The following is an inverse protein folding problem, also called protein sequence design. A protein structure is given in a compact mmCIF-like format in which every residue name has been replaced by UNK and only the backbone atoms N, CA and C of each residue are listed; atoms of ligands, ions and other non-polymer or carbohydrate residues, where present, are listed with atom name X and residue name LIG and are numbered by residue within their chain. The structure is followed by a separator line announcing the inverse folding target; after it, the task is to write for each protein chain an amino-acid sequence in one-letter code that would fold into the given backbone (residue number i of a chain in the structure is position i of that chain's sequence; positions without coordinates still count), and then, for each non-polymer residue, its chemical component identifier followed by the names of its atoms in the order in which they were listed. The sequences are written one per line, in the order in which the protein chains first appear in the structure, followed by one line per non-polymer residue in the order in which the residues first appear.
data_IF_393932558039
#
_entry.id   IF_393932558039
#
_cell.length_a   1.000
_cell.length_b   1.000
_cell.length_c   1.000
_cell.angle_alpha   90.00
_cell.angle_beta   90.00
_cell.angle_gamma   90.00
#
_symmetry.space_group_name_H-M   'P 1'
#
loop_
_entity.id
_entity.type
_entity.pdbx_description
1 polymer ?
#
# COMPACT_ATOMS: atom_id res chain seq x y z
N UNK A 1 -12.14 -15.71 5.96
CA UNK A 1 -10.93 -15.37 6.62
C UNK A 1 -10.63 -14.46 6.89
N UNK A 2 -9.41 -14.06 7.19
CA UNK A 2 -9.41 -12.85 7.81
C UNK A 2 -8.54 -12.13 6.65
N UNK A 3 -8.52 -10.46 6.39
CA UNK A 3 -8.24 -9.49 5.51
C UNK A 3 -7.35 -8.22 6.44
N UNK A 4 -6.15 -8.17 5.80
CA UNK A 4 -5.69 -7.30 6.74
C UNK A 4 -4.47 -6.11 5.74
N UNK A 5 -5.36 -5.12 6.38
CA UNK A 5 -4.27 -3.51 5.39
C UNK A 5 -3.17 -2.99 6.22
N UNK A 6 -2.32 -2.74 5.69
CA UNK A 6 -1.02 -2.01 5.90
C UNK A 6 -0.77 -0.69 4.98
N UNK A 7 -0.98 0.77 5.59
CA UNK A 7 -0.45 1.62 5.00
C UNK A 7 0.21 2.14 4.56
N UNK A 8 0.97 3.16 3.89
CA UNK A 8 1.96 3.59 3.12
C UNK A 8 3.08 4.76 4.12
N UNK A 9 4.21 4.82 3.78
CA UNK A 9 4.93 6.11 4.62
C UNK A 9 3.90 7.34 5.08
N UNK A 10 4.19 8.02 6.10
CA UNK A 10 4.02 9.33 6.31
C UNK A 10 2.07 9.42 6.25
N UNK A 11 1.43 8.16 6.16
CA UNK A 11 0.03 7.97 6.55
C UNK A 11 -0.17 7.11 7.59
N UNK A 12 -1.75 6.41 7.89
CA UNK A 12 -1.77 5.48 8.96
C UNK A 12 -3.09 4.90 8.28
N UNK A 13 -3.68 3.94 9.76
CA UNK A 13 -4.57 2.87 8.46
C UNK A 13 -5.74 3.81 8.11
N UNK A 14 -6.57 4.99 8.54
CA UNK A 14 -7.44 5.72 7.87
C UNK A 14 -7.46 6.15 6.21
N UNK A 15 -6.05 5.70 5.97
CA UNK A 15 -6.27 5.46 4.39
C UNK A 15 -6.66 4.14 4.02
N UNK A 16 -7.22 3.44 4.57
CA UNK A 16 -8.59 2.35 3.75
C UNK A 16 -9.73 2.46 4.62
N UNK A 17 -10.34 3.39 6.00
CA UNK A 17 -11.26 3.54 6.08
C UNK A 17 -12.06 4.76 6.02
N UNK A 18 -11.59 5.93 4.56
CA UNK A 18 -12.24 6.56 3.86
C UNK A 18 -11.64 7.10 2.69
N UNK A 19 -12.24 7.97 1.50
CA UNK A 19 -11.55 8.32 0.84
C UNK A 19 -11.83 9.97 0.85
N UNK A 20 -10.65 10.83 0.68
CA UNK A 20 -10.74 12.16 0.87
C UNK A 20 -12.08 13.33 0.38
N UNK A 21 -12.59 12.55 -0.69
CA UNK A 21 -14.09 12.82 -1.27
C UNK A 21 -15.00 12.77 -0.43
N UNK A 22 -15.00 11.61 0.92
CA UNK A 22 -15.81 11.20 1.71
C UNK A 22 -16.78 9.85 1.57
N UNK A 23 -16.26 9.12 0.19
CA UNK A 23 -16.79 7.68 0.11
C UNK A 23 -16.02 6.97 1.28
N UNK A 24 -16.93 6.02 1.41
CA UNK A 24 -16.06 4.03 2.26
C UNK A 24 -14.84 3.80 1.44
N UNK A 25 -13.93 3.44 2.39
CA UNK A 25 -12.63 2.71 1.57
C UNK A 25 -12.34 2.05 1.70
N UNK A 26 -11.55 0.87 1.40
CA UNK A 26 -11.81 -0.62 1.24
C UNK A 26 -11.31 -1.12 2.55
N UNK A 27 -11.92 -0.92 3.38
CA UNK A 27 -11.87 -1.37 4.86
C UNK A 27 -13.54 -2.10 4.14
N UNK A 28 -14.16 -0.62 3.96
CA UNK A 28 -15.38 -1.24 3.90
C UNK A 28 -15.94 -2.31 2.61
N UNK A 29 -15.71 -2.16 1.63
CA UNK A 29 -15.35 -2.48 0.52
C UNK A 29 -15.45 -4.25 1.14
N UNK A 30 -14.33 -4.21 1.46
CA UNK A 30 -13.48 -5.68 1.96
C UNK A 30 -14.78 -6.62 2.95
N UNK A 31 -15.37 -5.33 3.79
CA UNK A 31 -16.34 -6.15 4.58
C UNK A 31 -17.61 -6.22 4.13
N UNK A 32 -18.01 -5.50 3.14
CA UNK A 32 -19.46 -6.14 2.65
C UNK A 32 -19.05 -7.06 1.44
N UNK A 33 -17.69 -7.25 1.18
CA UNK A 33 -17.51 -8.57 0.30
C UNK A 33 -17.55 -10.01 1.39
N UNK A 34 -17.48 -9.80 2.06
CA UNK A 34 -17.93 -11.08 3.59
C UNK A 34 -16.67 -11.04 4.42
N UNK A 35 -15.27 -10.37 4.39
CA UNK A 35 -14.24 -10.08 4.90
C UNK A 35 -14.57 -9.92 6.28
N UNK A 36 -13.40 -10.52 7.44
CA UNK A 36 -13.64 -9.94 8.64
C UNK A 36 -12.24 -9.01 8.55
N UNK A 37 -12.40 -8.23 8.58
CA UNK A 37 -10.99 -7.18 8.12
C UNK A 37 -10.50 -6.63 9.76
N UNK A 38 -9.45 -6.22 9.79
CA UNK A 38 -8.34 -5.55 10.53
C UNK A 38 -7.11 -4.59 9.41
N UNK A 39 -8.30 -3.76 10.65
CA UNK A 39 -6.71 -2.41 9.75
C UNK A 39 -6.35 -2.05 10.72
N UNK A 40 -4.46 -1.89 9.88
CA UNK A 40 -4.04 -1.59 11.34
C UNK A 40 -2.35 -0.55 11.00
N UNK A 41 -2.64 0.04 12.25
CA UNK A 41 -0.83 1.27 12.06
C UNK A 41 -0.20 0.77 12.58
N UNK A 42 0.77 1.04 11.57
CA UNK A 42 2.48 0.61 11.97
C UNK A 42 2.96 1.22 13.22
N UNK A 43 3.69 0.64 13.81
CA UNK A 43 4.22 1.28 14.84
C UNK A 43 4.62 3.27 14.97
N UNK A 44 4.63 3.88 15.94
CA UNK A 44 4.72 5.21 15.72
C UNK A 44 3.83 5.96 14.89
N UNK A 45 2.37 5.25 14.68
CA UNK A 45 1.92 6.20 13.39
C UNK A 45 0.11 5.96 14.04
N UNK A 46 -0.73 7.23 13.54
CA UNK A 46 -1.86 6.70 14.04
C UNK A 46 -2.36 6.24 15.11
N UNK A 47 -3.34 4.92 15.70
CA UNK A 47 -3.28 4.52 16.66
C UNK A 47 -2.10 4.07 17.41
N UNK A 48 -1.67 3.67 16.76
CA UNK A 48 0.30 3.25 17.32
C UNK A 48 1.00 4.22 17.63
N UNK A 49 0.57 5.69 17.85
CA UNK A 49 1.24 7.01 17.52
C UNK A 49 2.44 6.88 18.80
N UNK A 50 2.30 6.50 19.61
CA UNK A 50 2.88 7.10 20.71
C UNK A 50 4.45 6.39 20.95
N UNK A 51 5.07 7.62 20.58
CA UNK A 51 6.60 7.25 20.06
C UNK A 51 7.38 7.79 21.56
N UNK A 52 8.32 7.38 21.97
CA UNK A 52 9.28 7.55 23.09
C UNK A 52 10.46 7.97 22.44
N UNK A 53 10.73 9.55 21.88
CA UNK A 53 11.73 10.12 21.49
C UNK A 53 12.14 11.15 22.59
N UNK A 54 13.09 10.87 22.96
CA UNK A 54 14.49 10.45 22.68
C UNK A 54 15.16 8.99 22.36
N UNK A 55 14.24 8.33 23.53
CA UNK A 55 14.94 6.87 23.93
C UNK A 55 14.50 5.93 23.22
N UNK A 56 13.24 5.82 22.82
CA UNK A 56 13.40 4.71 21.97
C UNK A 56 13.25 4.92 20.17
N UNK A 57 12.87 6.03 19.60
CA UNK A 57 12.98 6.29 18.66
C UNK A 57 14.15 7.76 18.32
N UNK A 58 15.32 7.50 17.71
CA UNK A 58 16.09 7.96 17.26
C UNK A 58 15.97 9.40 15.94
N UNK A 59 16.56 10.45 16.07
CA UNK A 59 16.71 11.55 15.37
C UNK A 59 15.18 12.35 15.18
N UNK A 60 15.47 12.96 14.17
CA UNK A 60 14.16 13.92 14.20
C UNK A 60 13.32 12.79 13.18
N UNK A 61 11.78 13.00 13.05
CA UNK A 61 11.05 12.23 12.25
C UNK A 61 10.80 12.75 11.06
N UNK A 62 11.12 12.51 9.77
CA UNK A 62 10.32 13.60 8.59
C UNK A 62 8.91 13.81 8.61
N UNK A 63 8.58 14.72 8.00
CA UNK A 63 7.85 15.26 7.93
C UNK A 63 7.41 15.79 6.51
N UNK A 64 6.35 15.71 5.90
CA UNK A 64 5.63 16.15 4.58
C UNK A 64 4.97 17.93 4.56
N UNK A 65 5.10 18.00 4.18
CA UNK A 65 4.82 19.56 3.24
C UNK A 65 3.15 19.38 2.83
N UNK A 66 2.27 19.56 2.78
CA UNK A 66 0.95 19.32 1.69
C UNK A 66 1.68 19.41 0.23
N UNK A 67 2.17 20.30 -0.18
CA UNK A 67 3.00 20.08 -1.71
C UNK A 67 3.46 18.66 -1.95
N UNK A 68 4.20 18.21 -0.98
CA UNK A 68 5.59 16.65 -1.12
C UNK A 68 4.38 15.39 -1.84
N UNK A 69 2.94 15.02 -0.89
CA UNK A 69 2.54 14.07 -1.67
C UNK A 69 1.81 14.55 -2.84
N UNK A 70 1.76 15.70 -3.45
CA UNK A 70 0.88 15.76 -4.79
C UNK A 70 1.68 15.29 -5.77
N UNK A 71 2.86 15.89 -5.59
CA UNK A 71 3.75 15.42 -6.70
C UNK A 71 3.94 14.00 -6.83
N UNK A 72 4.93 13.64 -5.23
CA UNK A 72 4.97 12.54 -5.26
C UNK A 72 4.54 10.37 -5.48
N UNK A 73 2.90 11.41 -5.08
CA UNK A 73 2.22 10.78 -5.52
C UNK A 73 1.16 10.49 -6.94
N UNK A 74 1.75 10.86 -7.69
CA UNK A 74 1.83 11.06 -8.79
C UNK A 74 0.29 11.66 -9.26
N UNK A 75 -0.17 12.67 -8.09
CA UNK A 75 -1.50 13.62 -8.18
C UNK A 75 -1.16 14.81 -9.06
N UNK A 76 -0.56 15.46 -9.04
CA UNK A 76 0.18 16.39 -9.28
C UNK A 76 0.86 16.55 -11.01
N UNK A 77 0.39 17.26 -12.17
CA UNK A 77 1.48 17.43 -12.83
C UNK A 77 2.47 18.27 -13.10
N UNK A 78 3.41 17.64 -11.98
CA UNK A 78 5.13 18.30 -11.84
C UNK A 78 5.13 19.10 -11.00
N UNK A 79 6.35 19.81 -10.98
CA UNK A 79 6.77 21.17 -10.24
C UNK A 79 5.94 22.37 -10.34
N UNK A 80 5.46 23.12 -9.37
CA UNK A 80 4.38 24.00 -9.19
C UNK A 80 2.87 23.42 -9.60
N UNK A 81 2.85 22.59 -9.35
CA UNK A 81 1.00 21.60 -9.77
C UNK A 81 0.17 22.19 -8.73
N UNK A 82 0.93 22.11 -7.44
CA UNK A 82 -0.10 22.17 -6.53
C UNK A 82 -0.23 23.63 -6.14
N UNK A 83 -1.72 23.99 -5.37
CA UNK A 83 -2.19 25.02 -4.93
C UNK A 83 -3.21 24.87 -3.89
N UNK A 84 -2.67 25.61 -2.86
CA UNK A 84 -3.40 25.95 -1.39
C UNK A 84 -5.23 25.87 -1.62
N UNK A 85 -5.51 26.43 -2.98
CA UNK A 85 -6.86 26.52 -3.49
C UNK A 85 -6.49 25.17 -4.56
N UNK A 86 -8.10 24.37 -4.13
CA UNK A 86 -8.08 23.11 -5.36
C UNK A 86 -8.62 23.62 -6.47
N UNK A 87 -9.21 25.01 -6.99
CA UNK A 87 -9.27 24.86 -8.30
C UNK A 87 -8.26 25.00 -8.94
N UNK A 88 -7.04 25.86 -8.72
CA UNK A 88 -5.89 25.91 -9.41
C UNK A 88 -4.90 24.92 -9.31
N UNK A 89 -5.21 23.52 -8.65
CA UNK A 89 -4.56 22.30 -8.53
C UNK A 89 -4.68 21.92 -10.13
N UNK A 90 -3.12 21.79 -10.59
CA UNK A 90 -3.01 20.70 -11.92
C UNK A 90 -2.58 19.76 -11.88
N UNK A 91 -3.55 18.37 -12.05
CA UNK A 91 -3.78 17.47 -12.09
C UNK A 91 -2.71 16.87 -13.51
N UNK A 92 -2.58 15.47 -12.79
CA UNK A 92 -1.87 14.66 -14.36
C UNK A 92 -3.20 14.23 -15.24
N UNK A 93 -3.31 14.71 -16.46
CA UNK A 93 -4.17 14.25 -17.34
C UNK A 93 -4.91 12.99 -17.27
N UNK A 94 -6.50 13.38 -16.99
CA UNK A 94 -7.31 12.06 -16.88
C UNK A 94 -7.30 11.26 -15.10
N UNK A 95 -6.44 11.92 -14.47
CA UNK A 95 -6.55 11.63 -13.06
C UNK A 95 -7.66 11.81 -12.26
N UNK A 96 -7.76 10.34 -11.68
CA UNK A 96 -8.73 9.88 -10.29
C UNK A 96 -8.76 10.06 -9.11
N UNK A 97 -7.76 10.85 -9.01
CA UNK A 97 -7.51 11.24 -7.31
C UNK A 97 -8.75 12.45 -7.23
N UNK A 98 -9.56 12.31 -6.37
CA UNK A 98 -10.27 13.45 -5.83
C UNK A 98 -9.65 14.41 -4.94
N UNK A 99 -9.29 15.61 -6.38
CA UNK A 99 -8.85 16.74 -5.73
C UNK A 99 -9.41 18.19 -4.75
N UNK A 100 -10.71 17.79 -4.83
CA UNK A 100 -11.56 18.43 -4.20
C UNK A 100 -11.44 18.14 -2.70
N UNK A 101 -11.35 16.99 -2.04
CA UNK A 101 -10.60 16.29 -0.82
C UNK A 101 -9.34 16.51 -0.84
N UNK A 102 -8.09 17.28 -1.20
CA UNK A 102 -7.10 17.29 -1.31
C UNK A 102 -6.53 17.58 0.38
N UNK A 103 -7.54 18.43 0.62
CA UNK A 103 -7.12 18.91 2.02
C UNK A 103 -6.90 17.72 3.37
N UNK A 104 -8.56 17.25 2.82
CA UNK A 104 -8.66 15.98 3.97
C UNK A 104 -7.85 14.98 3.73
N UNK A 105 -7.12 14.92 2.74
CA UNK A 105 -6.21 13.72 2.31
C UNK A 105 -5.15 14.18 3.14
N UNK A 106 -4.58 14.99 3.32
CA UNK A 106 -3.28 15.72 3.70
C UNK A 106 -3.10 15.96 5.34
N UNK A 107 -4.58 15.54 5.99
CA UNK A 107 -5.00 15.11 7.07
C UNK A 107 -4.88 14.25 7.80
N UNK A 108 -4.69 13.53 7.39
CA UNK A 108 -4.34 11.94 8.19
C UNK A 108 -2.33 11.50 7.68
N UNK A 109 -1.98 12.76 7.34
CA UNK A 109 -0.42 12.79 7.01
C UNK A 109 0.46 12.66 8.67
N UNK A 110 0.83 11.84 8.66
CA UNK A 110 1.93 11.69 10.18
C UNK A 110 2.93 11.57 10.13
N UNK A 111 4.21 12.29 10.68
CA UNK A 111 5.37 11.99 10.96
C UNK A 111 6.00 11.03 10.85
N UNK A 112 7.10 10.64 10.59
CA UNK A 112 7.66 9.17 10.77
C UNK A 112 8.96 9.21 10.89
N UNK A 113 9.53 8.37 11.48
CA UNK A 113 10.63 7.81 12.04
C UNK A 113 11.34 7.16 10.29
N UNK A 114 12.26 7.26 10.30
CA UNK A 114 13.61 6.11 9.25
C UNK A 114 13.53 5.27 9.66
N UNK A 115 13.91 5.00 11.50
CA UNK A 115 14.79 3.79 11.77
C UNK A 115 14.42 3.38 12.89
N UNK A 116 12.93 2.84 12.42
CA UNK A 116 11.51 2.01 13.08
C UNK A 116 11.27 0.82 12.20
N UNK A 117 11.48 0.88 10.95
CA UNK A 117 11.24 -0.40 10.02
C UNK A 117 11.53 -1.72 10.67
N UNK A 118 12.32 -2.55 11.63
CA UNK A 118 12.67 -2.98 12.30
C UNK A 118 11.52 -3.36 13.50
N UNK A 119 11.33 -2.24 14.05
CA UNK A 119 10.37 -2.40 14.87
C UNK A 119 8.77 -2.69 14.70
N UNK A 120 8.67 -2.16 13.33
CA UNK A 120 7.62 -2.35 12.55
C UNK A 120 6.86 -3.74 12.32
N UNK A 121 8.09 -4.25 11.54
CA UNK A 121 8.63 -5.93 11.26
C UNK A 121 8.28 -6.83 12.66
N UNK A 122 8.79 -6.36 13.37
CA UNK A 122 8.49 -7.70 14.51
C UNK A 122 6.73 -7.04 14.69
N UNK A 123 6.22 -6.03 15.21
CA UNK A 123 4.77 -5.46 15.45
C UNK A 123 4.27 -6.83 14.41
N UNK A 124 4.29 -6.34 13.06
CA UNK A 124 3.26 -6.98 12.46
C UNK A 124 3.68 -8.40 12.11
N UNK A 125 5.05 -9.08 12.45
CA UNK A 125 4.90 -10.45 12.90
C UNK A 125 4.52 -11.40 14.31
N UNK A 126 4.17 -10.28 15.28
CA UNK A 126 3.30 -10.84 16.59
C UNK A 126 1.79 -10.31 16.05
N UNK A 127 1.51 -9.68 15.43
CA UNK A 127 0.02 -9.58 15.03
C UNK A 127 -0.07 -10.46 13.88
N UNK A 128 0.42 -11.01 12.99
CA UNK A 128 0.15 -12.20 12.37
C UNK A 128 0.72 -13.41 12.97
N UNK A 129 0.92 -13.76 13.93
CA UNK A 129 1.15 -14.75 14.83
C UNK A 129 -0.09 -15.45 15.73
N UNK A 130 -0.48 -13.83 16.42
CA UNK A 130 -1.90 -14.33 17.05
C UNK A 130 -3.48 -14.10 16.20
N UNK A 131 -3.29 -13.34 14.77
CA UNK A 131 -4.33 -13.51 14.55
C UNK A 131 -4.87 -14.00 12.92
N UNK A 132 -3.70 -14.40 12.15
CA UNK A 132 -3.63 -15.10 11.34
C UNK A 132 -4.05 -16.82 11.74
N UNK A 133 -3.85 -17.81 9.90
CA UNK A 133 -3.95 -17.53 8.84
C UNK A 133 -5.29 -15.89 8.02
N UNK A 134 -4.37 -15.70 7.44
CA UNK A 134 -4.74 -14.19 6.99
C UNK A 134 -4.15 -13.42 5.50
N UNK A 135 -4.85 -12.91 4.32
CA UNK A 135 -4.64 -12.31 3.37
C UNK A 135 -3.86 -10.91 3.65
N UNK A 136 -2.90 -10.91 3.50
CA UNK A 136 -2.40 -9.38 3.43
C UNK A 136 -2.45 -8.12 2.61
N UNK A 137 -2.91 -7.39 2.36
CA UNK A 137 -2.70 -6.21 1.82
C UNK A 137 -1.61 -4.89 2.23
N UNK A 138 -0.90 -4.84 1.38
CA UNK A 138 -0.06 -3.48 1.85
C UNK A 138 0.07 -2.68 0.77
N UNK A 139 0.24 -1.27 1.37
CA UNK A 139 0.72 -0.32 0.11
C UNK A 139 1.96 0.55 0.47
N UNK A 140 2.66 0.70 -0.41
CA UNK A 140 4.19 1.51 -0.53
C UNK A 140 5.06 0.72 0.00
N UNK A 141 5.40 1.68 1.04
CA UNK A 141 6.16 1.59 2.34
C UNK A 141 6.10 0.32 3.03
N UNK A 142 5.07 -0.27 3.24
CA UNK A 142 4.71 -1.27 3.54
C UNK A 142 4.50 -3.00 2.75
N UNK A 143 5.06 -2.36 1.54
CA UNK A 143 5.22 -3.36 0.80
C UNK A 143 6.79 -4.60 1.15
N UNK A 144 7.62 -3.96 1.53
CA UNK A 144 8.69 -4.58 1.92
C UNK A 144 8.79 -5.30 3.90
N UNK A 145 7.47 -4.58 4.41
CA UNK A 145 7.49 -5.37 5.73
C UNK A 145 6.10 -6.37 5.32
N UNK A 146 5.39 -6.47 4.32
CA UNK A 146 4.53 -7.24 4.23
C UNK A 146 5.09 -8.65 3.92
N UNK A 147 6.04 -8.24 2.74
CA UNK A 147 6.68 -9.59 1.80
C UNK A 147 8.14 -10.26 3.21
N UNK A 148 8.23 -9.38 4.06
CA UNK A 148 9.46 -10.00 5.18
C UNK A 148 8.58 -10.97 5.91
N UNK A 149 7.82 -10.18 6.89
CA UNK A 149 6.34 -10.40 7.68
C UNK A 149 6.43 -12.16 7.14
N UNK A 150 5.51 -12.17 5.26
CA UNK A 150 4.99 -13.54 4.60
C UNK A 150 6.25 -14.65 4.85
N UNK A 151 7.48 -13.87 4.52
CA UNK A 151 8.58 -14.92 4.64
C UNK A 151 9.45 -15.52 5.73
N UNK A 152 9.01 -14.65 6.80
CA UNK A 152 8.09 -15.66 7.93
C UNK A 152 7.90 -16.28 8.97
N UNK A 153 6.52 -15.90 7.81
CA UNK A 153 5.19 -16.73 8.52
C UNK A 153 4.71 -17.57 7.54
N UNK A 154 5.06 -18.08 6.36
CA UNK A 154 4.61 -18.72 4.66
C UNK A 154 3.20 -19.52 5.56
N UNK A 155 3.33 -20.23 6.68
CA UNK A 155 2.33 -21.13 7.03
C UNK A 155 1.05 -19.74 7.43
N UNK A 156 1.07 -18.63 8.03
CA UNK A 156 -0.06 -18.32 8.21
C UNK A 156 -0.37 -17.07 7.18
N UNK A 157 0.51 -16.24 6.71
CA UNK A 157 0.25 -15.32 5.09
C UNK A 157 -0.67 -16.63 3.85
N UNK A 158 -1.97 -16.59 3.81
CA UNK A 158 -2.51 -17.21 2.54
C UNK A 158 -2.54 -16.45 1.40
N UNK A 159 -2.12 -15.18 1.24
CA UNK A 159 -2.00 -14.55 0.01
C UNK A 159 -1.19 -12.84 0.36
N UNK A 160 -0.72 -12.41 -0.60
CA UNK A 160 0.13 -11.53 -0.26
C UNK A 160 -0.40 -10.34 -1.44
N UNK A 161 -1.23 -9.15 -1.34
CA UNK A 161 -1.76 -8.01 -2.27
C UNK A 161 -0.28 -7.33 -1.94
N UNK A 162 0.09 -6.68 -2.99
CA UNK A 162 1.40 -5.73 -2.94
C UNK A 162 0.72 -4.50 -3.72
N UNK A 163 0.02 -3.16 -3.38
CA UNK A 163 -0.60 -1.75 -4.00
C UNK A 163 0.74 -1.15 -4.22
N UNK A 164 1.42 -1.06 -5.33
CA UNK A 164 2.52 -0.40 -5.58
C UNK A 164 3.86 -0.25 -4.34
N UNK A 165 4.41 -1.36 -3.98
CA UNK A 165 5.46 -1.53 -3.28
C UNK A 165 6.68 -0.81 -3.46
N UNK A 166 7.14 -0.15 -2.12
CA UNK A 166 8.41 0.59 -2.86
C UNK A 166 9.15 -0.26 -2.27
N UNK A 167 9.38 -1.05 -1.99
CA UNK A 167 10.46 -2.15 -2.38
C UNK A 167 10.28 -3.84 -1.81
N UNK A 168 11.00 -4.60 -2.81
CA UNK A 168 11.20 -5.95 -2.30
C UNK A 168 11.19 -6.92 -1.24
N UNK A 169 10.78 -8.19 -1.01
CA UNK A 169 11.03 -8.62 -0.21
C UNK A 169 13.09 -8.95 -0.01
N UNK A 170 13.00 -9.79 0.82
CA UNK A 170 14.59 -10.67 1.12
C UNK A 170 14.71 -12.02 -0.05
N UNK A 171 15.34 -11.30 -1.32
CA UNK A 171 15.68 -12.17 -1.89
C UNK A 171 16.20 -13.72 -1.96
N UNK A 172 16.51 -14.00 -0.69
CA UNK A 172 17.70 -14.69 -0.14
C UNK A 172 16.24 -16.25 0.37
N UNK A 173 15.14 -15.25 1.01
CA UNK A 173 13.82 -16.28 1.25
C UNK A 173 13.18 -16.02 0.33
N UNK A 174 12.65 -16.05 -1.08
CA UNK A 174 11.71 -15.69 -2.21
C UNK A 174 11.35 -17.19 -2.12
N UNK A 175 12.38 -18.48 -1.47
CA UNK A 175 11.74 -19.85 -1.83
C UNK A 175 10.60 -20.05 -0.81
N UNK A 176 10.62 -19.11 0.47
CA UNK A 176 9.58 -19.37 1.33
C UNK A 176 8.11 -19.17 0.94
N UNK A 177 7.95 -17.83 -0.14
CA UNK A 177 6.65 -17.66 -0.85
C UNK A 177 6.25 -18.42 -1.73
N UNK A 178 6.78 -19.70 -1.45
CA UNK A 178 6.36 -20.67 -3.50
C UNK A 178 5.07 -20.93 -2.87
N UNK A 179 4.18 -21.05 -1.54
CA UNK A 179 2.73 -21.46 -1.13
C UNK A 179 2.27 -20.26 -0.73
N UNK A 180 3.11 -18.81 -0.57
CA UNK A 180 1.73 -17.71 -0.72
C UNK A 180 1.90 -16.94 -1.91
N UNK A 181 0.39 -17.02 -2.70
CA UNK A 181 0.07 -16.20 -3.71
C UNK A 181 0.32 -14.83 -3.74
N UNK A 182 1.36 -14.55 -4.42
CA UNK A 182 1.11 -12.68 -4.09
C UNK A 182 0.05 -12.02 -5.91
N UNK A 183 0.12 -11.51 -5.69
CA UNK A 183 -0.49 -9.55 -6.81
C UNK A 183 0.01 -8.30 -6.23
N UNK A 184 0.72 -7.94 -7.33
CA UNK A 184 1.31 -6.47 -7.09
C UNK A 184 0.29 -6.06 -8.50
N UNK A 185 -0.45 -4.89 -7.95
CA UNK A 185 -1.00 -3.94 -8.43
C UNK A 185 -0.45 -2.15 -9.05
N UNK A 186 -0.33 -2.26 -9.66
CA UNK A 186 0.38 -0.99 -10.31
C UNK A 186 -0.97 -0.17 -10.82
N UNK A 187 -0.64 1.43 -10.51
CA UNK A 187 -1.22 2.67 -11.16
C UNK A 187 -0.88 3.58 -12.21
N UNK A 188 -1.21 4.40 -12.60
CA UNK A 188 -0.90 4.91 -14.05
C UNK A 188 0.26 6.14 -13.47
N UNK A 189 0.74 6.58 -14.89
CA UNK A 189 2.08 7.60 -15.33
C UNK A 189 3.53 7.05 -14.19
N UNK A 190 3.69 5.93 -13.96
CA UNK A 190 4.78 5.40 -13.59
C UNK A 190 5.92 5.70 -14.11
N UNK A 191 5.90 5.80 -15.43
CA UNK A 191 6.97 6.06 -16.49
C UNK A 191 7.33 7.05 -16.64
N UNK A 192 6.09 8.42 -15.82
CA UNK A 192 7.32 9.51 -15.49
C UNK A 192 7.45 10.22 -14.50
N UNK A 193 7.46 9.25 -13.74
CA UNK A 193 8.18 9.37 -12.31
C UNK A 193 10.15 9.49 -12.30
N UNK A 194 10.22 9.65 -11.52
CA UNK A 194 12.05 9.61 -11.75
C UNK A 194 12.63 8.43 -10.93
N UNK A 195 11.52 7.86 -9.67
CA UNK A 195 11.82 6.89 -9.09
C UNK A 195 11.52 5.66 -9.39
N UNK A 196 9.75 5.62 -9.77
CA UNK A 196 9.19 4.03 -9.78
C UNK A 196 9.55 3.31 -11.15
N UNK A 197 10.00 3.70 -12.01
CA UNK A 197 10.41 2.51 -12.84
C UNK A 197 10.94 1.50 -12.04
N UNK A 198 12.48 2.39 -11.48
CA UNK A 198 13.65 1.54 -10.66
C UNK A 198 12.83 0.58 -9.91
N UNK A 199 12.03 1.16 -9.25
CA UNK A 199 11.25 0.34 -7.93
C UNK A 199 10.69 -0.64 -8.53
N UNK A 200 9.50 -0.50 -9.22
CA UNK A 200 9.28 -1.75 -10.01
C UNK A 200 9.77 -2.77 -10.58
N UNK A 201 10.55 -2.50 -11.46
CA UNK A 201 11.72 -3.23 -11.66
C UNK A 201 12.33 -4.23 -10.93
N UNK A 202 12.76 -3.97 -10.12
CA UNK A 202 12.90 -4.62 -8.97
C UNK A 202 12.32 -5.20 -8.21
N UNK A 203 10.66 -4.86 -8.01
CA UNK A 203 9.76 -5.62 -7.19
C UNK A 203 9.36 -6.63 -8.57
N UNK A 204 9.25 -6.67 -9.54
CA UNK A 204 8.98 -8.01 -10.60
C UNK A 204 10.61 -8.29 -11.00
N UNK A 205 11.57 -8.34 -10.77
CA UNK A 205 12.50 -8.93 -10.60
C UNK A 205 13.11 -10.04 -9.18
N UNK A 206 11.82 -9.77 -8.48
CA UNK A 206 11.61 -10.52 -6.93
C UNK A 206 10.83 -11.46 -7.40
N UNK A 207 9.83 -10.86 -7.67
CA UNK A 207 8.48 -12.04 -8.41
C UNK A 207 9.30 -12.83 -9.33
N UNK A 208 10.24 -12.93 -10.17
CA UNK A 208 10.73 -13.91 -10.99
C UNK A 208 11.38 -14.70 -10.43
N UNK A 209 12.40 -14.47 -8.91
CA UNK A 209 13.07 -15.07 -8.07
C UNK A 209 12.01 -15.76 -7.38
N UNK A 210 10.50 -15.08 -6.90
CA UNK A 210 9.47 -15.84 -6.12
C UNK A 210 9.08 -17.47 -7.95
N UNK A 211 8.78 -17.09 -8.51
CA UNK A 211 8.30 -17.87 -9.56
C UNK A 211 9.46 -18.90 -9.84
N UNK A 212 10.35 -18.65 -10.09
CA UNK A 212 11.67 -19.74 -10.16
C UNK A 212 11.72 -20.56 -8.90
N UNK A 213 11.17 -20.28 -7.79
CA UNK A 213 10.91 -21.46 -6.66
C UNK A 213 10.04 -21.76 -6.26
N UNK A 214 8.98 -21.66 -7.66
CA UNK A 214 7.72 -22.56 -7.51
C UNK A 214 6.38 -22.16 -7.43
N UNK A 215 6.87 -21.05 -6.93
CA UNK A 215 5.79 -19.74 -6.10
C UNK A 215 4.99 -19.04 -7.46
N UNK A 216 3.69 -18.08 -7.12
CA UNK A 216 2.93 -17.62 -8.11
C UNK A 216 3.43 -16.12 -7.48
N UNK A 217 3.39 -15.74 -8.67
CA UNK A 217 3.54 -13.98 -8.78
C UNK A 217 2.81 -13.77 -10.04
N UNK A 218 1.77 -12.75 -9.65
CA UNK A 218 0.97 -11.91 -10.76
C UNK A 218 1.10 -10.35 -11.01
N UNK A 219 0.69 -9.74 -11.55
CA UNK A 219 0.74 -8.28 -11.53
C UNK A 219 -0.40 -7.60 -12.52
N UNK A 220 -1.27 -7.04 -12.23
CA UNK A 220 -2.44 -5.81 -12.19
C UNK A 220 -1.74 -4.29 -12.60
N UNK A 221 -1.18 -4.45 -13.92
CA UNK A 221 -0.56 -2.98 -14.78
C UNK A 221 -2.27 -2.58 -14.93
N UNK A 222 -2.77 -1.28 -14.02
CA UNK A 222 -4.17 -1.06 -14.68
C UNK A 222 -4.28 -0.16 -16.12
N UNK A 223 -3.38 0.70 -16.20
CA UNK A 223 -3.44 1.37 -17.63
C UNK A 223 -3.51 0.36 -18.87
N UNK A 224 -2.60 -1.44 -18.70
CA UNK A 224 -2.80 -2.15 -19.41
C UNK A 224 -3.99 -2.71 -19.72
N UNK A 225 -4.83 -2.74 -18.70
CA UNK A 225 -5.90 -3.44 -18.43
C UNK A 225 -7.39 -2.51 -18.79
N UNK A 226 -6.88 -1.52 -19.25
CA UNK A 226 -7.48 -0.39 -19.57
C UNK A 226 -8.20 0.79 -18.43
N UNK A 227 -7.43 0.48 -16.99
CA UNK A 227 -7.91 1.50 -16.14
C UNK A 227 -7.04 2.61 -15.73
N UNK A 228 -7.42 3.71 -16.30
CA UNK A 228 -6.30 5.14 -16.55
C UNK A 228 -6.49 5.79 -15.42
N UNK A 229 -5.74 6.71 -15.18
CA UNK A 229 -5.35 7.84 -14.52
C UNK A 229 -5.27 7.50 -12.70
N UNK A 230 -4.92 6.59 -12.60
CA UNK A 230 -4.78 6.03 -10.87
C UNK A 230 -3.41 6.64 -10.35
N UNK A 231 -3.77 7.43 -9.53
CA UNK A 231 -2.36 7.63 -8.88
C UNK A 231 -1.35 6.84 -7.48
N UNK A 232 -0.59 7.02 -7.18
CA UNK A 232 -0.19 6.15 -6.64
C UNK A 232 -0.85 5.98 -4.57
N UNK A 233 -2.22 6.67 -4.92
CA UNK A 233 -3.44 6.22 -3.44
C UNK A 233 -4.18 5.75 -4.37
N UNK A 234 -4.30 4.47 -4.94
CA UNK A 234 -5.05 3.62 -5.48
C UNK A 234 -6.31 3.34 -4.87
N UNK A 235 -6.38 2.90 -3.64
CA UNK A 235 -7.30 3.05 -2.70
C UNK A 235 -8.63 4.12 -2.11
N UNK A 236 -7.73 5.48 -2.93
CA UNK A 236 -8.74 6.68 -2.53
C UNK A 236 -8.98 7.40 -3.84
N UNK A 237 -8.53 7.16 -5.17
CA UNK A 237 -8.90 7.59 -6.57
C UNK A 237 -10.37 7.26 -6.60
N UNK A 238 -10.93 7.54 -7.49
CA UNK A 238 -12.90 7.66 -7.41
C UNK A 238 -12.93 6.68 -8.59
N UNK A 239 -12.16 5.35 -8.47
CA UNK A 239 -12.57 4.27 -9.17
C UNK A 239 -11.61 2.79 -8.21
N UNK A 240 -11.72 3.28 -6.80
CA UNK A 240 -11.09 2.41 -6.19
C UNK A 240 -11.75 1.72 -5.80
N UNK A 241 -12.94 1.44 -6.31
CA UNK A 241 -14.09 0.93 -5.81
C UNK A 241 -13.75 -0.85 -7.18
N UNK A 242 -13.14 -0.26 -8.13
CA UNK A 242 -13.34 -1.36 -9.35
C UNK A 242 -12.24 -2.09 -9.55
N UNK A 243 -10.62 -0.95 -8.61
CA UNK A 243 -9.34 -1.81 -8.04
C UNK A 243 -9.71 -2.85 -7.51
N UNK A 244 -10.45 -2.56 -6.57
CA UNK A 244 -10.60 -3.50 -5.72
C UNK A 244 -11.46 -4.94 -5.50
N UNK A 245 -12.26 -4.90 -6.79
CA UNK A 245 -12.80 -6.05 -7.39
C UNK A 245 -12.29 -6.66 -7.96
N UNK A 246 -11.62 -6.25 -8.60
CA UNK A 246 -9.79 -6.90 -9.22
C UNK A 246 -9.27 -7.61 -8.17
N UNK A 247 -8.95 -7.13 -7.11
CA UNK A 247 -7.99 -7.93 -6.31
C UNK A 247 -9.00 -8.72 -5.49
N UNK A 248 -9.88 -8.74 -5.00
CA UNK A 248 -11.12 -9.67 -4.99
C UNK A 248 -11.76 -10.51 -5.70
N UNK A 249 -11.81 -10.58 -6.67
CA UNK A 249 -11.80 -11.84 -8.02
C UNK A 249 -10.19 -12.39 -8.56
N UNK A 250 -9.40 -11.86 -8.10
CA UNK A 250 -7.83 -12.69 -8.13
C UNK A 250 -8.26 -12.96 -7.11
N UNK A 251 -8.21 -12.97 -5.03
CA UNK A 251 -8.74 -13.71 -4.50
C UNK A 251 -9.00 -15.41 -4.68
N UNK A 252 -10.64 -14.66 -5.08
CA UNK A 252 -11.68 -15.77 -5.10
C UNK A 252 -10.98 -16.95 -6.68
N UNK A 253 -9.68 -16.28 -7.21
CA UNK A 253 -9.94 -17.16 -8.16
C UNK A 253 -8.01 -17.96 -7.54
N UNK A 254 -7.80 -17.55 -6.29
CA UNK A 254 -6.62 -18.25 -5.31
C UNK A 254 -8.10 -19.35 -4.54
N UNK A 255 -8.93 -19.73 -4.31
CA UNK A 255 -9.68 -20.22 -3.79
C UNK A 255 -9.88 -19.49 -2.30
N UNK A 256 -9.36 -18.34 -2.09
CA UNK A 256 -9.08 -18.04 -0.60
C UNK A 256 -10.56 -17.16 -0.31
N UNK A 257 -11.68 -16.77 -1.05
CA UNK A 257 -13.03 -16.65 -1.12
C UNK A 257 -14.28 -17.08 -1.92
N UNK A 258 -15.24 -17.89 -1.30
CA UNK A 258 -16.35 -18.07 -1.69
C UNK A 258 -17.27 -17.22 -1.85
#
# INVERSE_FOLDING_TARGET
MLFRSWHGGGLSGVTYETTPDGREGWMNYFIKQGWAVYNSDAVERGRSGWAMYPDVFKGEPLFLTKADPFNRFRIGDGPGSFSTDPAKMKLKPGSQFPAEGYNNFTKQGVPRWTTTDDAIIRAYTELVDKVCPCVILVHSQSGPFGQKVAQARPDKVKALVLVEPAAPGDAKLAANLKNTPILAVYGDYIEEDPRWPTIRANQLKFGEQVKAAGGKFEVINLPQAGIKGNSHMIMMDRNSDQVAGLIQEWLAKQGLFR
#
